data_IF_117599119972
#
_entry.id   IF_117599119972
#
_cell.length_a   1.000
_cell.length_b   1.000
_cell.length_c   1.000
_cell.angle_alpha   90.00
_cell.angle_beta   90.00
_cell.angle_gamma   90.00
#
_symmetry.space_group_name_H-M   'P 1'
#
loop_
_entity.id
_entity.type
_entity.pdbx_description
1 polymer ?
#
# COMPACT_ATOMS: atom_id res chain seq x y z
N UNK A 1 2.52 -5.30 2.27
CA UNK A 1 1.54 -5.06 1.69
C UNK A 1 2.17 -4.06 0.67
N UNK A 2 2.08 -4.46 -0.41
CA UNK A 2 2.53 -3.18 -1.73
C UNK A 2 1.13 -2.54 -1.81
N UNK A 3 1.68 -1.07 -2.02
CA UNK A 3 0.36 -0.10 -2.73
C UNK A 3 0.80 -0.25 -3.81
N UNK A 4 0.40 -0.07 -5.22
CA UNK A 4 0.65 0.34 -6.69
C UNK A 4 0.09 1.97 -6.59
N UNK A 5 0.72 3.44 -6.57
CA UNK A 5 -0.27 4.18 -7.28
C UNK A 5 -0.16 4.16 -8.52
N UNK A 6 -1.15 5.29 -8.90
CA UNK A 6 -1.12 5.63 -10.67
C UNK A 6 -0.16 6.21 -11.16
N UNK A 7 0.25 6.71 -12.16
CA UNK A 7 1.42 7.41 -12.33
C UNK A 7 0.99 9.04 -12.71
N UNK A 8 -0.45 9.63 -12.67
CA UNK A 8 -0.55 10.54 -12.70
C UNK A 8 -1.24 11.08 -11.14
N UNK A 9 -0.30 10.80 -10.03
CA UNK A 9 -0.68 10.42 -8.37
C UNK A 9 -0.34 12.07 -8.19
N UNK A 10 -0.73 13.08 -7.86
CA UNK A 10 0.15 14.07 -7.34
C UNK A 10 0.70 13.96 -6.22
N UNK A 11 1.68 14.96 -5.71
CA UNK A 11 2.51 14.96 -4.04
C UNK A 11 1.52 14.83 -3.18
N UNK A 12 0.40 16.03 -3.33
CA UNK A 12 -0.09 16.18 -2.35
C UNK A 12 -0.81 14.46 -2.10
N UNK A 13 -1.45 13.52 -2.85
CA UNK A 13 -2.19 12.35 -2.83
C UNK A 13 -1.00 11.07 -1.96
N UNK A 14 0.33 11.69 -2.44
CA UNK A 14 1.09 11.06 -1.94
C UNK A 14 1.46 10.84 -0.96
N UNK A 15 1.57 12.07 -0.33
CA UNK A 15 1.82 12.65 1.33
C UNK A 15 0.72 12.13 2.16
N UNK A 16 -0.66 12.92 1.26
CA UNK A 16 -1.94 11.90 1.99
C UNK A 16 -2.31 10.82 2.73
N UNK A 17 -1.74 9.70 1.68
CA UNK A 17 -1.43 8.35 1.78
C UNK A 17 -0.20 7.82 2.77
N UNK A 18 1.08 8.65 2.78
CA UNK A 18 2.11 8.06 3.42
C UNK A 18 1.92 8.96 4.93
N UNK A 19 1.14 9.65 5.10
CA UNK A 19 0.03 10.03 6.29
C UNK A 19 -0.79 9.43 6.80
N UNK A 20 -1.77 8.90 6.23
CA UNK A 20 -2.14 8.06 7.03
C UNK A 20 -2.28 6.74 6.90
N UNK A 21 -1.01 6.20 6.59
CA UNK A 21 0.28 4.82 7.13
C UNK A 21 0.76 4.79 8.16
N UNK A 22 0.97 6.06 8.73
CA UNK A 22 1.35 6.78 9.37
C UNK A 22 0.31 6.76 11.04
N UNK A 23 -0.03 7.62 10.46
CA UNK A 23 -1.79 7.58 11.58
C UNK A 23 -1.45 6.03 12.18
N UNK A 24 -2.36 4.99 11.02
CA UNK A 24 -2.23 3.72 11.14
C UNK A 24 -1.09 2.62 12.08
N UNK A 25 0.16 3.58 12.71
CA UNK A 25 1.12 3.24 13.28
C UNK A 25 1.74 2.20 12.38
N UNK A 26 1.93 2.47 10.75
CA UNK A 26 2.69 1.67 9.88
C UNK A 26 4.26 2.49 9.38
N UNK A 27 4.65 1.59 9.02
CA UNK A 27 5.67 2.16 8.32
C UNK A 27 5.31 2.30 6.75
N UNK A 28 5.34 3.46 6.12
CA UNK A 28 5.32 3.82 4.61
C UNK A 28 6.55 3.36 4.20
N UNK A 29 7.08 2.92 2.59
CA UNK A 29 8.34 3.04 1.92
C UNK A 29 7.90 3.58 0.93
N UNK A 30 7.96 5.03 0.35
CA UNK A 30 8.25 5.24 -1.00
C UNK A 30 9.06 4.84 -1.99
N UNK A 31 8.57 4.24 -2.87
CA UNK A 31 9.32 3.86 -3.88
C UNK A 31 8.77 4.74 -5.37
N UNK A 32 9.90 5.97 -5.74
CA UNK A 32 9.66 6.92 -7.03
C UNK A 32 10.01 5.65 -7.88
N UNK A 33 9.45 5.29 -8.78
CA UNK A 33 10.22 4.80 -9.81
C UNK A 33 10.06 5.35 -11.19
N UNK A 34 10.97 5.33 -12.27
CA UNK A 34 10.93 6.03 -13.26
C UNK A 34 9.43 6.23 -13.98
N UNK A 35 8.63 5.16 -14.66
CA UNK A 35 7.29 4.62 -14.66
C UNK A 35 6.36 4.31 -13.81
N UNK A 36 6.42 4.25 -12.70
CA UNK A 36 4.98 4.15 -11.67
C UNK A 36 5.71 4.60 -10.01
N UNK A 37 5.04 5.04 -9.16
CA UNK A 37 5.25 5.02 -7.91
C UNK A 37 4.50 4.56 -7.04
N UNK A 38 5.29 3.26 -6.18
CA UNK A 38 4.69 1.85 -5.40
C UNK A 38 5.36 2.85 -4.22
N UNK A 39 4.39 2.48 -3.00
CA UNK A 39 3.98 2.79 -1.46
C UNK A 39 4.58 1.17 -0.87
N UNK A 40 5.20 0.98 -0.50
CA UNK A 40 5.82 -0.27 0.62
C UNK A 40 4.95 0.18 1.67
N UNK A 41 4.24 -1.05 2.79
CA UNK A 41 3.72 -0.87 4.01
C UNK A 41 4.37 -2.01 4.64
N UNK A 42 4.76 -1.69 5.96
CA UNK A 42 5.79 -2.16 6.46
C UNK A 42 4.92 -2.85 7.83
N UNK A 43 4.47 -3.76 8.33
CA UNK A 43 3.79 -3.88 9.54
C UNK A 43 2.57 -4.56 9.36
N UNK A 44 2.07 -5.18 10.41
CA UNK A 44 0.84 -6.07 10.60
C UNK A 44 -0.08 -6.03 9.38
N UNK A 45 0.36 -6.91 8.22
CA UNK A 45 -0.72 -7.15 7.20
C UNK A 45 -2.25 -7.39 7.55
N UNK A 46 -2.69 -7.68 8.45
CA UNK A 46 -4.29 -8.67 8.85
C UNK A 46 -4.87 -7.01 9.60
N UNK A 47 -4.33 -5.94 9.45
CA UNK A 47 -4.80 -4.76 9.97
C UNK A 47 -5.17 -4.02 8.95
N UNK A 48 -4.32 -4.08 8.06
CA UNK A 48 -4.45 -3.10 6.90
C UNK A 48 -4.87 -3.74 5.85
N UNK A 49 -5.41 -5.12 5.74
CA UNK A 49 -6.02 -5.25 5.18
C UNK A 49 -8.00 -4.90 5.22
N UNK A 50 -8.25 -4.58 6.80
CA UNK A 50 -9.28 -4.22 6.88
C UNK A 50 -9.50 -2.70 6.57
N UNK A 51 -8.44 -1.71 6.02
CA UNK A 51 -8.50 -0.51 5.54
C UNK A 51 -8.88 -0.48 4.45
N UNK A 52 -9.82 0.48 3.72
CA UNK A 52 -9.71 0.38 2.13
C UNK A 52 -8.89 1.58 1.93
N UNK A 53 -7.68 0.91 1.67
CA UNK A 53 -6.34 2.17 0.73
C UNK A 53 -6.81 2.19 -0.31
N UNK A 54 -7.08 0.73 -0.90
CA UNK A 54 -7.90 0.70 -2.36
C UNK A 54 -9.05 1.58 -3.01
N UNK A 55 -9.98 2.23 -1.91
CA UNK A 55 -10.55 3.37 -1.85
C UNK A 55 -10.17 4.75 -2.65
N UNK A 56 -8.67 4.92 -2.39
CA UNK A 56 -8.26 5.95 -2.43
C UNK A 56 -7.92 6.42 -4.45
N UNK A 57 -8.44 7.04 -5.03
CA UNK A 57 -8.91 7.58 -6.23
C UNK A 57 -6.98 7.53 -6.32
N UNK A 58 -6.54 7.63 -5.74
CA UNK A 58 -4.81 8.27 -6.37
C UNK A 58 -3.96 6.19 -6.19
N UNK A 59 -5.00 5.14 -5.79
CA UNK A 59 -4.24 4.01 -5.78
C UNK A 59 -4.83 3.29 -6.94
N UNK A 60 -3.65 2.68 -7.59
CA UNK A 60 -4.12 1.66 -8.72
C UNK A 60 -4.20 0.25 -8.70
N UNK A 61 -3.39 0.19 -7.61
CA UNK A 61 -3.41 -1.72 -6.92
C UNK A 61 -3.01 -2.11 -5.72
N UNK A 62 -3.51 -2.42 -4.85
CA UNK A 62 -3.11 -3.06 -3.61
C UNK A 62 -2.75 -4.74 -3.60
N UNK A 63 -1.73 -5.00 -3.84
CA UNK A 63 -1.00 -6.50 -3.97
C UNK A 63 -0.58 -6.27 -2.30
N UNK A 64 -0.89 -8.08 -2.13
CA UNK A 64 -0.25 -8.56 -0.67
C UNK A 64 0.91 -9.11 -0.44
N UNK A 65 2.23 -9.08 0.18
CA UNK A 65 3.42 -9.92 -0.29
C UNK A 65 3.16 -11.17 0.35
N UNK A 66 2.73 -11.40 1.27
CA UNK A 66 2.36 -12.83 1.89
C UNK A 66 1.02 -13.00 1.38
N UNK A 67 1.45 -14.37 0.40
CA UNK A 67 0.53 -14.95 0.02
C UNK A 67 -0.44 -16.18 1.09
N UNK A 68 -1.87 -16.02 1.05
CA UNK A 68 -2.60 -16.56 2.07
C UNK A 68 -2.72 -18.22 1.74
N UNK A 69 -1.23 -18.66 1.97
CA UNK A 69 -0.94 -20.36 1.84
C UNK A 69 -0.83 -20.71 3.30
N UNK A 70 -1.83 -20.45 3.95
CA UNK A 70 -1.82 -21.60 5.38
C UNK A 70 -3.03 -22.58 5.45
N UNK A 71 -2.97 -23.32 4.55
CA UNK A 71 -3.92 -24.35 4.34
C UNK A 71 -3.78 -25.62 3.37
N UNK A 72 -2.66 -25.33 2.76
CA UNK A 72 -2.42 -26.53 1.50
C UNK A 72 -1.38 -27.17 1.87
N UNK A 73 -0.62 -27.84 2.77
CA UNK A 73 0.14 -29.04 2.45
C UNK A 73 -0.88 -30.35 2.80
N UNK A 74 -1.06 -31.19 2.20
CA UNK A 74 -1.37 -32.72 2.82
C UNK A 74 -0.19 -32.91 1.31
#
# INVERSE_FOLDING_TARGET
MIIVLRPDSTEAQIAHVLDRIRELGFRPHLSQGEKRTIIGVIGEEDKLRAEPLSALPCVEQVLPILKPFKLASR
#
